data_IF_191480251664
#
_entry.id   IF_191480251664
#
_cell.length_a   1.000
_cell.length_b   1.000
_cell.length_c   1.000
_cell.angle_alpha   90.00
_cell.angle_beta   90.00
_cell.angle_gamma   90.00
#
_symmetry.space_group_name_H-M   'P 1'
#
loop_
_entity.id
_entity.type
_entity.pdbx_description
1 polymer ?
#
# COMPACT_ATOMS: atom_id res chain seq x y z
N UNK A 1 -47.04 -26.72 -52.20
CA UNK A 1 -46.48 -26.52 -50.88
C UNK A 1 -45.15 -25.76 -51.33
N UNK A 2 -44.74 -24.94 -50.73
CA UNK A 2 -43.57 -23.82 -51.04
C UNK A 2 -42.45 -24.49 -50.30
N UNK A 3 -41.28 -24.38 -51.16
CA UNK A 3 -39.79 -25.21 -50.30
C UNK A 3 -39.15 -24.18 -49.27
N UNK A 4 -39.65 -22.74 -49.50
CA UNK A 4 -39.24 -21.90 -48.26
C UNK A 4 -38.75 -22.17 -46.88
N UNK A 5 -39.39 -23.35 -46.34
CA UNK A 5 -39.49 -23.43 -44.96
C UNK A 5 -38.20 -24.12 -44.07
N UNK A 6 -38.28 -25.07 -44.95
CA UNK A 6 -36.85 -26.11 -44.22
C UNK A 6 -35.56 -25.79 -44.11
N UNK A 7 -35.23 -24.83 -44.49
CA UNK A 7 -33.67 -23.97 -44.44
C UNK A 7 -33.58 -23.23 -42.94
N UNK A 8 -34.69 -23.17 -41.96
CA UNK A 8 -34.39 -22.09 -41.64
C UNK A 8 -33.67 -22.67 -39.86
N UNK A 9 -34.03 -24.12 -39.82
CA UNK A 9 -33.86 -24.47 -38.43
C UNK A 9 -32.66 -25.42 -38.06
N UNK A 10 -31.83 -25.80 -38.98
CA UNK A 10 -30.66 -26.56 -39.00
C UNK A 10 -29.82 -25.46 -38.19
N UNK A 11 -29.89 -24.23 -38.39
CA UNK A 11 -28.62 -23.43 -38.09
C UNK A 11 -28.31 -22.70 -36.63
N UNK A 12 -29.49 -22.91 -36.18
CA UNK A 12 -29.72 -22.65 -34.32
C UNK A 12 -28.82 -24.04 -33.50
N UNK A 13 -28.95 -25.15 -34.32
CA UNK A 13 -28.58 -26.35 -33.35
C UNK A 13 -26.93 -26.52 -33.27
N UNK A 14 -26.25 -26.12 -34.32
CA UNK A 14 -24.75 -26.34 -34.68
C UNK A 14 -24.26 -25.06 -33.69
N UNK A 15 -24.12 -23.84 -32.97
CA UNK A 15 -24.21 -22.79 -32.45
C UNK A 15 -23.55 -23.03 -31.26
N UNK A 16 -24.32 -24.09 -30.21
CA UNK A 16 -24.71 -23.61 -28.55
C UNK A 16 -23.34 -24.96 -28.41
N UNK A 17 -23.24 -26.25 -29.18
CA UNK A 17 -22.30 -27.36 -29.08
C UNK A 17 -20.62 -26.77 -28.93
N UNK A 18 -20.66 -25.72 -30.11
CA UNK A 18 -19.31 -25.14 -30.07
C UNK A 18 -19.08 -23.97 -28.76
N UNK A 19 -19.82 -23.68 -28.13
CA UNK A 19 -19.69 -22.12 -27.06
C UNK A 19 -19.53 -22.87 -26.24
N UNK A 20 -19.99 -24.32 -25.24
CA UNK A 20 -19.66 -24.86 -24.48
C UNK A 20 -17.88 -25.21 -24.53
N UNK A 21 -17.40 -25.51 -25.60
CA UNK A 21 -16.27 -26.41 -26.14
C UNK A 21 -14.85 -25.07 -26.12
N UNK A 22 -15.73 -24.12 -26.14
CA UNK A 22 -14.89 -22.42 -26.67
C UNK A 22 -14.61 -21.92 -24.74
N UNK A 23 -15.80 -21.94 -24.26
CA UNK A 23 -15.63 -21.83 -22.83
C UNK A 23 -14.34 -22.66 -21.86
N UNK A 24 -14.40 -23.55 -22.39
CA UNK A 24 -13.67 -24.79 -21.47
C UNK A 24 -12.31 -24.07 -22.17
N UNK A 25 -12.02 -24.36 -23.31
CA UNK A 25 -10.41 -23.97 -23.59
C UNK A 25 -10.13 -22.66 -23.20
N UNK A 26 -10.93 -21.56 -22.99
CA UNK A 26 -10.56 -20.44 -22.65
C UNK A 26 -10.70 -20.75 -21.56
N UNK A 27 -10.91 -21.14 -20.37
CA UNK A 27 -10.55 -21.39 -18.92
C UNK A 27 -9.34 -22.18 -18.95
N UNK A 28 -9.03 -23.40 -19.81
CA UNK A 28 -7.98 -23.70 -19.43
C UNK A 28 -6.50 -22.67 -19.72
N UNK A 29 -6.72 -22.46 -20.93
CA UNK A 29 -5.81 -21.57 -21.41
C UNK A 29 -5.56 -20.15 -20.01
N UNK A 30 -6.54 -19.67 -19.23
CA UNK A 30 -6.15 -18.63 -18.54
C UNK A 30 -5.82 -19.58 -17.74
N UNK A 31 -5.94 -20.64 -17.02
CA UNK A 31 -5.53 -21.38 -15.68
C UNK A 31 -4.13 -22.01 -16.11
N UNK A 32 -3.86 -21.98 -17.14
CA UNK A 32 -2.62 -22.11 -17.90
C UNK A 32 -1.89 -21.17 -18.03
N UNK A 33 -1.91 -19.93 -18.12
CA UNK A 33 -1.38 -18.25 -17.79
C UNK A 33 -1.15 -17.95 -16.82
N UNK A 34 -2.04 -18.50 -15.32
CA UNK A 34 -1.89 -18.22 -13.90
C UNK A 34 -1.21 -19.06 -14.01
N UNK A 35 -0.91 -19.98 -14.04
CA UNK A 35 0.11 -21.44 -13.47
C UNK A 35 1.95 -20.72 -13.89
N UNK A 36 2.20 -20.51 -15.53
CA UNK A 36 2.93 -19.99 -15.62
C UNK A 36 3.58 -18.68 -15.46
N UNK A 37 2.70 -17.38 -14.79
CA UNK A 37 3.04 -16.78 -13.67
C UNK A 37 3.77 -17.06 -12.73
N UNK A 38 3.18 -17.78 -11.99
CA UNK A 38 3.32 -18.25 -10.52
C UNK A 38 4.71 -19.02 -11.02
N UNK A 39 5.13 -19.45 -11.55
CA UNK A 39 6.61 -20.27 -12.03
C UNK A 39 7.10 -19.21 -12.56
N UNK A 40 6.67 -18.36 -13.26
CA UNK A 40 8.43 -17.46 -13.41
C UNK A 40 8.58 -16.60 -11.92
N UNK A 41 7.41 -16.18 -11.66
CA UNK A 41 7.75 -15.28 -10.35
C UNK A 41 8.58 -15.75 -9.35
N UNK A 42 8.29 -17.69 -8.96
CA UNK A 42 9.35 -18.55 -8.31
C UNK A 42 10.91 -18.75 -9.15
N UNK A 43 10.90 -18.28 -10.50
CA UNK A 43 11.91 -18.69 -11.23
C UNK A 43 13.33 -17.19 -11.05
N UNK A 44 12.63 -15.96 -10.53
CA UNK A 44 13.46 -14.94 -10.14
C UNK A 44 14.30 -14.75 -9.23
N UNK A 45 14.06 -15.55 -8.03
CA UNK A 45 15.03 -15.50 -7.16
C UNK A 45 16.18 -15.95 -7.42
N UNK A 46 17.53 -15.01 -7.20
CA UNK A 46 18.42 -15.46 -6.67
C UNK A 46 18.89 -16.11 -5.28
N UNK A 47 20.34 -17.08 -5.40
CA UNK A 47 20.27 -17.59 -4.14
C UNK A 47 21.71 -17.23 -3.45
N UNK A 48 21.66 -16.50 -2.24
CA UNK A 48 23.15 -17.08 -1.50
C UNK A 48 22.78 -18.07 -1.00
N UNK A 49 24.31 -18.56 -1.16
CA UNK A 49 24.25 -20.14 0.00
C UNK A 49 25.80 -19.63 0.46
N UNK A 50 25.89 -20.42 1.51
CA UNK A 50 27.50 -20.27 2.38
C UNK A 50 27.76 -21.32 3.46
N UNK A 51 28.71 -21.14 3.64
CA UNK A 51 29.22 -21.28 5.93
C UNK A 51 29.47 -20.39 6.43
N UNK A 52 29.47 -20.59 7.76
CA UNK A 52 29.62 -19.79 8.70
C UNK A 52 30.57 -20.35 10.02
N UNK A 53 32.21 -20.16 9.35
CA UNK A 53 33.10 -20.99 10.23
C UNK A 53 33.60 -20.24 11.39
N UNK A 54 33.85 -20.46 12.69
CA UNK A 54 34.63 -19.93 13.65
C UNK A 54 36.44 -20.11 13.20
N UNK A 55 36.95 -19.53 14.41
CA UNK A 55 38.30 -19.35 14.91
C UNK A 55 39.27 -20.54 14.33
N UNK A 56 38.47 -21.55 14.47
CA UNK A 56 39.39 -22.91 14.80
C UNK A 56 39.11 -23.52 13.25
N UNK A 57 38.27 -23.10 12.22
CA UNK A 57 37.48 -23.63 11.21
C UNK A 57 36.39 -24.55 11.32
N UNK A 58 35.60 -24.72 12.87
CA UNK A 58 34.59 -25.51 13.02
C UNK A 58 33.33 -24.95 12.45
N UNK A 59 32.21 -25.20 11.77
CA UNK A 59 31.16 -25.49 11.35
C UNK A 59 30.03 -24.54 12.28
N UNK A 60 29.93 -23.02 12.07
CA UNK A 60 29.19 -22.53 13.61
C UNK A 60 27.78 -22.76 13.17
N UNK A 61 26.62 -24.14 13.78
CA UNK A 61 25.93 -23.77 13.85
C UNK A 61 25.03 -23.13 14.98
N UNK A 62 24.10 -22.29 14.67
CA UNK A 62 23.09 -21.53 15.34
C UNK A 62 23.58 -20.11 15.68
N UNK A 63 24.26 -19.56 14.32
CA UNK A 63 24.85 -18.43 13.97
C UNK A 63 23.86 -17.91 13.26
N UNK A 64 22.93 -16.35 13.02
CA UNK A 64 22.10 -15.74 12.35
C UNK A 64 22.57 -14.87 11.45
N UNK A 65 22.22 -15.23 10.26
CA UNK A 65 22.41 -14.76 9.02
C UNK A 65 21.69 -13.46 8.86
N UNK A 66 21.78 -12.35 8.93
CA UNK A 66 20.67 -11.21 8.59
C UNK A 66 21.16 -10.30 7.77
N UNK A 67 20.35 -10.22 6.67
CA UNK A 67 20.20 -8.88 5.75
C UNK A 67 19.19 -8.03 5.50
N UNK A 68 20.20 -7.15 5.23
CA UNK A 68 19.03 -5.62 5.27
C UNK A 68 19.46 -5.10 3.57
N UNK A 69 18.39 -4.26 3.44
CA UNK A 69 18.14 -3.01 2.16
C UNK A 69 18.07 -1.75 2.78
N UNK A 70 19.20 -1.09 2.79
CA UNK A 70 19.56 -0.11 3.64
C UNK A 70 19.45 0.16 4.61
N UNK A 71 18.51 -0.14 5.06
CA UNK A 71 18.04 -0.10 6.68
C UNK A 71 17.23 -1.08 7.35
N UNK A 72 16.29 -1.47 6.47
CA UNK A 72 15.20 -2.68 7.05
C UNK A 72 15.81 -3.72 6.59
N UNK A 73 15.33 -4.49 7.78
CA UNK A 73 15.63 -6.09 7.61
C UNK A 73 14.84 -6.90 7.36
N UNK A 74 15.51 -7.22 5.88
CA UNK A 74 14.52 -7.46 4.91
C UNK A 74 14.33 -9.49 5.01
N UNK A 75 15.34 -10.24 5.19
CA UNK A 75 15.27 -11.48 6.41
C UNK A 75 16.39 -12.02 7.23
N UNK A 76 16.20 -12.87 7.95
CA UNK A 76 17.17 -13.55 8.56
C UNK A 76 16.91 -15.26 8.84
N UNK A 77 17.59 -15.64 8.85
CA UNK A 77 18.15 -17.31 8.95
C UNK A 77 19.08 -17.73 9.37
N UNK A 78 19.08 -18.79 10.33
CA UNK A 78 19.84 -19.45 11.95
C UNK A 78 20.67 -20.77 10.79
N UNK A 79 21.69 -20.97 10.71
CA UNK A 79 22.70 -21.73 10.42
C UNK A 79 22.61 -23.06 11.27
N UNK A 80 22.50 -24.02 10.00
CA UNK A 80 22.32 -25.77 10.02
C UNK A 80 23.43 -26.13 10.05
N UNK A 81 24.24 -26.36 10.97
CA UNK A 81 25.67 -27.17 10.66
C UNK A 81 26.75 -26.33 9.91
N UNK A 82 26.56 -25.13 10.47
CA UNK A 82 27.35 -23.80 10.08
C UNK A 82 26.62 -23.38 8.57
N UNK A 83 25.79 -24.43 7.63
CA UNK A 83 25.24 -23.95 6.39
C UNK A 83 24.25 -22.84 6.52
N UNK A 84 23.71 -22.27 5.35
CA UNK A 84 22.45 -21.48 5.38
C UNK A 84 22.46 -21.17 4.00
N UNK A 85 21.21 -20.87 3.45
CA UNK A 85 20.71 -20.57 2.12
C UNK A 85 19.43 -20.03 2.10
N UNK A 86 19.73 -18.48 1.47
CA UNK A 86 18.77 -17.42 1.20
C UNK A 86 18.24 -17.06 0.00
N UNK A 87 17.26 -16.80 -0.44
CA UNK A 87 15.99 -16.38 -1.65
C UNK A 87 16.09 -14.97 -1.99
N UNK A 88 17.13 -14.23 -2.43
CA UNK A 88 16.80 -12.55 -2.51
C UNK A 88 16.18 -12.35 -3.98
N UNK A 89 15.43 -11.09 -4.07
CA UNK A 89 15.24 -10.39 -5.61
C UNK A 89 16.87 -10.15 -5.71
N UNK A 90 17.11 -9.26 -7.05
CA UNK A 90 18.01 -8.66 -7.75
C UNK A 90 18.32 -7.44 -7.03
N UNK A 91 19.42 -7.06 -6.84
CA UNK A 91 19.37 -5.55 -5.39
C UNK A 91 20.99 -5.47 -4.94
N UNK A 92 21.22 -4.17 -4.19
CA UNK A 92 22.11 -4.37 -3.26
C UNK A 92 21.91 -4.47 -1.89
N UNK A 93 22.35 -5.33 -0.67
CA UNK A 93 22.34 -5.98 0.20
C UNK A 93 23.62 -5.79 1.41
N UNK A 94 23.37 -5.35 2.60
CA UNK A 94 24.12 -5.68 3.29
C UNK A 94 23.97 -6.49 4.53
N UNK A 95 24.59 -8.02 4.43
CA UNK A 95 24.78 -9.06 4.75
C UNK A 95 25.57 -9.13 6.17
N UNK A 96 24.97 -9.36 7.25
CA UNK A 96 25.54 -9.55 8.69
C UNK A 96 25.09 -10.91 9.62
N UNK A 97 26.58 -11.13 9.68
CA UNK A 97 26.71 -12.47 10.36
C UNK A 97 27.41 -12.28 11.95
N UNK A 98 26.12 -12.99 12.94
CA UNK A 98 26.02 -12.49 14.21
C UNK A 98 26.85 -13.75 14.99
N UNK A 99 27.37 -14.41 15.67
CA UNK A 99 26.93 -15.05 16.65
C UNK A 99 27.51 -15.11 17.96
N UNK A 100 26.51 -15.84 18.93
CA UNK A 100 27.08 -15.82 20.24
C UNK A 100 27.84 -17.49 20.67
N UNK A 101 28.70 -17.36 21.53
CA UNK A 101 29.08 -18.82 21.74
C UNK A 101 28.70 -19.28 23.56
N UNK A 102 29.58 -20.02 23.82
CA UNK A 102 28.82 -20.69 25.13
C UNK A 102 29.33 -20.08 26.64
N UNK A 103 30.33 -18.73 25.91
CA UNK A 103 30.66 -17.93 27.24
C UNK A 103 30.21 -16.70 27.04
N UNK A 104 29.10 -16.04 26.20
CA UNK A 104 28.38 -14.96 25.90
C UNK A 104 29.45 -14.18 25.10
N UNK A 105 30.31 -14.29 24.06
CA UNK A 105 30.94 -13.89 23.42
C UNK A 105 30.27 -13.28 22.52
N UNK A 106 30.13 -12.24 21.68
CA UNK A 106 29.51 -12.32 20.47
C UNK A 106 30.52 -11.69 19.76
N UNK A 107 30.59 -12.30 18.16
CA UNK A 107 31.26 -12.47 17.06
C UNK A 107 30.53 -11.88 15.61
N UNK A 108 30.80 -11.13 15.07
CA UNK A 108 30.57 -10.51 13.92
C UNK A 108 31.13 -10.08 13.00
N UNK A 109 30.68 -10.67 11.51
CA UNK A 109 31.42 -10.20 9.90
C UNK A 109 30.49 -9.60 9.38
N UNK A 110 30.61 -9.19 8.33
CA UNK A 110 29.93 -8.08 7.38
C UNK A 110 30.09 -8.13 6.24
N UNK A 111 29.57 -7.70 5.19
CA UNK A 111 29.66 -7.74 3.55
C UNK A 111 28.57 -6.82 2.73
N UNK A 112 29.07 -5.99 2.14
CA UNK A 112 27.86 -5.35 0.98
C UNK A 112 28.08 -6.22 -0.11
N UNK A 113 26.48 -6.58 -0.76
CA UNK A 113 26.23 -7.67 -1.25
C UNK A 113 25.75 -7.10 -2.63
N UNK A 114 26.12 -7.13 -3.80
CA UNK A 114 25.55 -6.75 -5.16
C UNK A 114 24.73 -8.47 -5.73
N UNK A 115 23.84 -8.17 -5.76
CA UNK A 115 23.25 -9.34 -6.81
C UNK A 115 21.98 -8.98 -8.04
N UNK A 116 23.02 -10.01 -8.99
CA UNK A 116 21.87 -9.95 -10.62
C UNK A 116 20.70 -10.55 -10.50
N UNK A 117 20.04 -10.83 -11.80
CA UNK A 117 18.69 -11.33 -11.46
C UNK A 117 19.09 -12.97 -12.07
N UNK A 118 18.51 -13.45 -11.09
CA UNK A 118 18.78 -15.29 -11.38
C UNK A 118 20.30 -15.52 -11.02
N UNK A 119 21.15 -15.09 -10.28
CA UNK A 119 22.54 -14.99 -10.19
C UNK A 119 22.33 -16.27 -8.62
N UNK A 120 23.06 -16.77 -8.86
CA UNK A 120 23.43 -17.74 -7.10
C UNK A 120 25.09 -17.55 -6.67
N UNK A 121 24.86 -16.64 -5.58
CA UNK A 121 26.48 -16.20 -4.73
C UNK A 121 26.80 -17.52 -3.88
N UNK A 122 28.25 -18.19 -3.60
CA UNK A 122 28.33 -19.13 -2.45
C UNK A 122 29.45 -17.80 -1.80
N UNK A 123 28.79 -17.61 -0.61
CA UNK A 123 29.24 -16.48 0.42
C UNK A 123 29.87 -17.11 1.80
N UNK A 124 31.00 -17.29 2.04
CA UNK A 124 31.75 -18.35 3.71
C UNK A 124 32.23 -16.67 4.46
N UNK A 125 31.52 -17.12 5.58
CA UNK A 125 32.11 -15.95 6.40
C UNK A 125 32.83 -16.85 7.48
N UNK A 126 33.78 -15.88 8.32
CA UNK A 126 34.89 -16.36 8.83
C UNK A 126 34.42 -15.50 10.59
N UNK A 127 34.12 -15.93 11.07
CA UNK A 127 34.10 -15.12 12.54
C UNK A 127 35.00 -14.88 13.53
N UNK A 128 36.36 -14.18 12.96
CA UNK A 128 37.31 -14.43 13.64
C UNK A 128 37.78 -13.19 14.93
N UNK A 129 36.55 -11.86 14.75
CA UNK A 129 36.75 -10.91 15.76
C UNK A 129 35.72 -11.59 16.46
N UNK A 130 36.58 -11.25 17.91
CA UNK A 130 35.68 -11.49 19.19
C UNK A 130 35.32 -10.07 19.68
N UNK A 131 34.02 -9.88 19.88
CA UNK A 131 33.86 -8.49 20.99
C UNK A 131 33.72 -8.52 21.85
N UNK A 132 34.96 -8.32 23.04
CA UNK A 132 34.92 -8.66 24.42
C UNK A 132 34.15 -7.46 24.86
N UNK A 133 32.81 -7.57 25.95
CA UNK A 133 32.25 -6.10 26.79
C UNK A 133 31.94 -5.24 25.50
N UNK A 134 30.76 -4.67 25.94
CA UNK A 134 29.81 -4.03 24.92
C UNK A 134 30.04 -2.67 25.71
N UNK A 135 31.04 -1.89 25.44
CA UNK A 135 31.17 -0.76 25.08
C UNK A 135 30.39 0.08 24.07
N UNK A 136 29.65 0.76 23.94
CA UNK A 136 29.01 1.58 23.14
C UNK A 136 30.41 2.58 21.40
N UNK A 137 31.46 2.61 22.22
CA UNK A 137 32.77 3.11 21.35
C UNK A 137 33.22 2.06 20.51
N UNK A 138 32.96 0.21 20.50
CA UNK A 138 33.74 -0.52 19.68
C UNK A 138 32.72 -0.84 18.29
N UNK A 139 31.66 -0.47 18.68
CA UNK A 139 30.70 -1.11 17.24
C UNK A 139 31.15 -0.49 16.27
N UNK A 140 31.33 -1.09 14.84
CA UNK A 140 31.55 -0.66 13.78
C UNK A 140 30.59 0.80 12.95
N UNK A 141 30.97 1.67 12.69
CA UNK A 141 29.99 2.46 12.49
C UNK A 141 28.85 2.72 11.51
N UNK A 142 28.93 1.03 10.39
CA UNK A 142 28.40 0.43 9.25
C UNK A 142 27.50 -0.10 10.02
N UNK A 143 27.46 -0.72 11.35
CA UNK A 143 26.78 -1.40 11.99
C UNK A 143 26.13 -0.37 13.38
N UNK A 144 26.98 0.96 13.89
CA UNK A 144 26.19 1.53 15.02
C UNK A 144 24.39 1.76 14.75
N UNK A 145 24.11 2.49 13.67
CA UNK A 145 22.79 2.65 13.43
C UNK A 145 21.92 1.00 13.27
N UNK A 146 22.23 0.16 12.91
CA UNK A 146 21.37 -1.38 13.13
C UNK A 146 21.81 -1.60 14.78
N UNK A 147 22.80 -1.68 15.50
CA UNK A 147 22.51 -2.04 16.78
C UNK A 147 21.73 -1.03 17.43
N UNK A 148 21.65 0.46 17.19
CA UNK A 148 20.71 1.06 17.88
C UNK A 148 19.29 1.00 17.17
N UNK A 149 18.83 0.34 16.58
CA UNK A 149 17.36 -0.30 16.05
C UNK A 149 17.15 -0.96 16.88
N UNK A 150 18.02 -2.39 16.88
CA UNK A 150 17.70 -3.17 17.52
C UNK A 150 17.40 -3.27 19.49
N UNK A 151 18.18 -2.39 19.92
CA UNK A 151 18.31 -1.78 21.48
C UNK A 151 17.26 -1.12 21.89
N UNK A 152 17.03 -0.13 20.84
CA UNK A 152 15.64 0.48 21.03
C UNK A 152 14.34 -0.29 20.41
N UNK A 153 14.13 -1.15 20.09
CA UNK A 153 13.04 -2.33 19.58
C UNK A 153 12.77 -2.85 21.41
N UNK A 154 14.01 -3.48 22.00
CA UNK A 154 14.03 -4.46 23.09
C UNK A 154 14.33 -3.78 24.60
N UNK A 155 14.33 -2.26 24.43
CA UNK A 155 14.70 -1.93 25.73
C UNK A 155 13.10 -1.19 26.44
N UNK A 156 12.57 -2.58 26.96
CA UNK A 156 11.25 -2.36 28.06
C UNK A 156 11.02 -3.49 28.74
N UNK A 157 11.63 -4.14 29.83
CA UNK A 157 11.20 -4.96 30.60
C UNK A 157 11.97 -4.89 32.10
N UNK A 158 10.76 -4.35 32.82
CA UNK A 158 10.53 -4.95 34.32
C UNK A 158 10.16 -6.16 34.22
N UNK A 159 10.60 -7.66 35.32
CA UNK A 159 10.18 -9.09 34.83
C UNK A 159 9.39 -9.21 36.07
N UNK A 160 8.38 -9.74 35.22
CA UNK A 160 7.14 -10.28 35.84
C UNK A 160 6.31 -11.41 35.05
N UNK A 161 6.18 -12.56 35.25
CA UNK A 161 4.72 -13.29 35.02
C UNK A 161 4.36 -13.84 33.46
N UNK A 162 4.60 -14.70 32.98
CA UNK A 162 3.88 -15.54 31.92
C UNK A 162 3.12 -15.52 31.12
N UNK A 163 3.36 -16.31 29.96
CA UNK A 163 2.31 -16.43 28.62
C UNK A 163 2.65 -15.02 27.51
N UNK A 164 2.69 -15.48 25.97
CA UNK A 164 2.35 -14.29 25.04
C UNK A 164 3.51 -14.44 23.94
N UNK A 165 3.62 -14.69 23.20
CA UNK A 165 5.10 -14.73 22.65
C UNK A 165 3.93 -13.85 20.84
N UNK A 166 3.89 -12.43 21.09
CA UNK A 166 3.29 -12.18 20.07
C UNK A 166 4.26 -10.68 19.60
N UNK A 167 5.46 -10.91 18.92
CA UNK A 167 6.53 -10.28 18.03
C UNK A 167 5.34 -9.66 17.52
N UNK A 168 6.13 -7.92 17.23
CA UNK A 168 5.40 -7.06 15.69
C UNK A 168 5.63 -7.65 14.74
N UNK A 169 4.73 -7.96 14.01
CA UNK A 169 5.32 -8.51 12.56
C UNK A 169 5.94 -7.47 12.26
N UNK A 170 7.00 -7.24 11.22
CA UNK A 170 7.31 -6.67 10.58
C UNK A 170 6.50 -6.43 9.26
N UNK A 171 6.52 -5.00 9.01
CA UNK A 171 5.56 -4.57 7.86
C UNK A 171 5.80 -5.10 6.43
N UNK A 172 5.23 -6.29 6.09
CA UNK A 172 5.59 -7.76 5.66
C UNK A 172 4.63 -6.92 4.21
N UNK A 173 5.68 -6.88 3.02
CA UNK A 173 5.38 -5.94 1.86
C UNK A 173 4.89 -7.10 0.93
N UNK A 174 5.26 -8.23 1.44
CA UNK A 174 4.28 -9.61 0.56
C UNK A 174 3.20 -9.52 0.83
N UNK A 175 2.77 -9.78 1.83
CA UNK A 175 1.55 -9.97 2.42
C UNK A 175 0.44 -8.68 1.91
N UNK A 176 1.07 -7.00 1.75
CA UNK A 176 0.33 -6.33 0.61
C UNK A 176 0.05 -6.67 -0.65
N UNK A 177 1.21 -7.48 -1.62
CA UNK A 177 1.03 -8.05 -2.82
C UNK A 177 0.38 -9.41 -3.05
N UNK A 178 0.43 -10.00 -1.77
CA UNK A 178 -0.60 -10.98 -1.80
C UNK A 178 -2.40 -10.85 -1.38
N UNK A 179 -2.56 -9.37 -0.95
CA UNK A 179 -3.80 -8.96 -0.47
C UNK A 179 -4.23 -8.53 -1.78
N UNK A 180 -3.57 -8.41 -2.78
CA UNK A 180 -3.69 -7.24 -4.17
C UNK A 180 -3.98 -8.62 -5.42
N UNK A 181 -3.37 -9.71 -5.16
CA UNK A 181 -3.47 -10.83 -5.72
C UNK A 181 -4.70 -11.40 -5.31
N UNK A 182 -5.09 -11.56 -4.11
CA UNK A 182 -6.54 -12.22 -3.95
C UNK A 182 -7.56 -10.90 -4.23
N UNK A 183 -7.35 -9.84 -4.29
CA UNK A 183 -8.57 -8.88 -4.67
C UNK A 183 -8.67 -9.04 -6.62
N UNK A 184 -7.63 -9.33 -7.10
CA UNK A 184 -7.64 -9.14 -8.45
C UNK A 184 -7.96 -10.93 -8.73
N UNK A 185 -8.20 -11.96 -7.91
CA UNK A 185 -8.58 -12.69 -8.42
C UNK A 185 -9.94 -12.93 -7.95
N UNK A 186 -10.46 -12.38 -6.72
CA UNK A 186 -12.09 -11.99 -6.83
C UNK A 186 -12.66 -11.39 -7.62
N UNK A 187 -12.14 -10.23 -8.60
CA UNK A 187 -12.61 -9.48 -9.31
C UNK A 187 -12.73 -10.53 -10.69
N UNK A 188 -11.69 -10.87 -10.92
CA UNK A 188 -11.78 -12.19 -12.14
C UNK A 188 -12.96 -13.25 -11.84
N UNK A 189 -13.28 -13.62 -11.01
CA UNK A 189 -14.07 -14.32 -10.42
C UNK A 189 -15.65 -13.76 -10.90
N UNK A 190 -15.74 -12.45 -10.16
CA UNK A 190 -16.90 -11.74 -10.21
C UNK A 190 -17.19 -11.21 -11.75
N UNK A 191 -16.45 -11.19 -12.93
CA UNK A 191 -16.72 -11.28 -14.48
C UNK A 191 -16.49 -12.29 -15.19
N UNK A 192 -16.50 -13.65 -14.06
CA UNK A 192 -16.62 -14.75 -14.56
C UNK A 192 -18.28 -15.54 -14.39
N UNK A 193 -18.62 -14.94 -13.64
CA UNK A 193 -20.18 -15.08 -12.65
C UNK A 193 -20.56 -14.00 -13.63
N UNK A 194 -20.65 -13.14 -13.78
CA UNK A 194 -21.37 -12.16 -14.47
C UNK A 194 -21.14 -12.55 -16.09
N UNK A 195 -20.66 -13.25 -16.33
CA UNK A 195 -20.97 -13.79 -17.68
C UNK A 195 -21.89 -14.84 -18.01
N UNK A 196 -21.21 -16.09 -16.65
CA UNK A 196 -22.36 -16.79 -16.76
C UNK A 196 -24.13 -16.50 -16.31
N UNK A 197 -24.20 -15.32 -15.70
CA UNK A 197 -25.32 -14.94 -15.09
C UNK A 197 -26.36 -14.32 -16.03
N UNK A 198 -25.26 -13.49 -17.48
CA UNK A 198 -25.53 -13.31 -18.58
C UNK A 198 -26.31 -14.03 -19.59
N UNK A 199 -25.64 -14.95 -19.76
CA UNK A 199 -25.71 -15.96 -20.34
C UNK A 199 -27.11 -17.31 -19.96
N UNK A 200 -26.93 -17.07 -18.85
CA UNK A 200 -28.28 -17.69 -18.24
C UNK A 200 -29.90 -16.77 -18.55
N UNK A 201 -29.66 -15.66 -18.40
CA UNK A 201 -30.74 -14.83 -18.60
C UNK A 201 -31.05 -14.44 -20.22
N UNK A 202 -29.78 -14.54 -20.79
CA UNK A 202 -30.45 -14.80 -22.41
C UNK A 202 -31.01 -15.89 -22.78
N UNK A 203 -30.73 -17.65 -22.21
CA UNK A 203 -31.51 -18.43 -22.31
C UNK A 203 -32.58 -18.71 -22.40
N UNK A 204 -32.99 -18.04 -20.32
CA UNK A 204 -34.25 -18.06 -20.11
C UNK A 204 -35.03 -16.92 -20.63
N UNK A 205 -34.63 -16.23 -21.80
CA UNK A 205 -35.56 -15.19 -22.96
C UNK A 205 -35.75 -16.04 -23.86
N UNK A 206 -35.15 -16.81 -24.64
CA UNK A 206 -35.17 -17.69 -26.03
C UNK A 206 -36.49 -18.35 -25.36
N UNK A 207 -36.66 -19.20 -24.72
CA UNK A 207 -37.70 -20.05 -24.08
C UNK A 207 -38.72 -19.54 -23.90
N UNK A 208 -38.90 -18.31 -23.30
CA UNK A 208 -40.52 -17.17 -23.11
C UNK A 208 -40.48 -17.18 -24.76
N UNK A 209 -39.63 -16.76 -25.47
CA UNK A 209 -40.02 -16.54 -26.77
C UNK A 209 -40.60 -17.30 -27.77
N UNK A 210 -40.25 -18.42 -27.53
CA UNK A 210 -41.62 -19.66 -28.46
C UNK A 210 -42.13 -19.70 -27.64
N UNK A 211 -42.15 -19.93 -26.26
CA UNK A 211 -43.91 -20.12 -25.51
C UNK A 211 -44.60 -18.82 -26.12
N UNK A 212 -44.41 -17.68 -26.35
CA UNK A 212 -45.08 -16.63 -26.97
C UNK A 212 -45.71 -16.74 -28.10
N UNK A 213 -44.99 -17.27 -29.48
CA UNK A 213 -45.07 -17.18 -30.39
C UNK A 213 -45.94 -18.89 -30.73
N UNK A 214 -45.72 -19.58 -29.75
CA UNK A 214 -46.54 -20.94 -29.70
C UNK A 214 -48.12 -20.33 -29.91
N UNK A 215 -48.50 -19.32 -28.44
CA UNK A 215 -49.74 -18.47 -27.93
C UNK A 215 -50.65 -17.90 -29.47
N UNK A 216 -49.32 -17.14 -29.80
CA UNK A 216 -50.08 -16.66 -31.11
C UNK A 216 -50.25 -17.23 -32.24
N UNK A 217 -49.74 -18.52 -32.62
CA UNK A 217 -50.28 -19.05 -33.67
C UNK A 217 -51.46 -19.84 -33.48
N UNK A 218 -51.63 -20.16 -31.82
CA UNK A 218 -52.77 -20.77 -31.71
C UNK A 218 -53.72 -20.11 -31.77
N UNK A 219 -53.61 -18.73 -31.27
CA UNK A 219 -54.44 -17.65 -31.61
C UNK A 219 -55.14 -17.07 -32.71
N UNK A 220 -54.28 -16.99 -34.03
CA UNK A 220 -54.57 -17.20 -35.34
C UNK A 220 -55.65 -18.02 -35.83
N UNK A 221 -55.19 -19.31 -35.65
CA UNK A 221 -55.91 -20.96 -35.76
C UNK A 221 -57.66 -20.11 -34.93
N UNK A 222 -57.45 -20.02 -34.16
CA UNK A 222 -58.79 -19.49 -33.85
C UNK A 222 -59.63 -18.20 -34.55
N UNK A 223 -59.43 -17.45 -34.85
CA UNK A 223 -59.57 -16.23 -35.68
C UNK A 223 -60.26 -16.70 -37.04
N UNK A 224 -59.31 -17.51 -37.66
CA UNK A 224 -59.47 -17.66 -38.64
C UNK A 224 -61.14 -18.89 -38.79
N UNK A 225 -61.25 -19.65 -37.71
CA UNK A 225 -62.44 -20.20 -37.61
C UNK A 225 -63.85 -18.98 -37.06
N UNK A 226 -63.85 -17.88 -36.55
CA UNK A 226 -64.91 -16.77 -35.90
C UNK A 226 -65.08 -16.31 -36.68
N UNK A 227 -64.26 -15.69 -37.63
CA UNK A 227 -64.22 -14.47 -38.78
C UNK A 227 -65.07 -14.88 -40.19
N UNK A 228 -65.38 -16.66 -40.05
CA UNK A 228 -66.71 -16.93 -40.82
C UNK A 228 -67.90 -17.01 -39.95
N UNK A 229 -67.71 -16.24 -39.32
CA UNK A 229 -69.34 -16.13 -38.92
C UNK A 229 -69.34 -14.49 -38.62
N UNK A 230 -68.61 -13.63 -38.83
CA UNK A 230 -68.76 -12.29 -38.65
C UNK A 230 -68.89 -11.58 -39.93
N UNK A 231 -69.03 -12.20 -41.39
CA UNK A 231 -68.90 -11.18 -42.13
C UNK A 231 -70.51 -11.09 -42.86
N UNK A 232 -71.04 -10.46 -41.66
CA UNK A 232 -72.28 -9.68 -41.87
C UNK A 232 -72.70 -8.38 -40.73
N UNK A 233 -73.19 -7.38 -41.20
CA UNK A 233 -72.98 -6.20 -40.46
C UNK A 233 -71.89 -5.10 -40.47
N UNK A 234 -72.36 -4.11 -41.32
CA UNK A 234 -72.56 -2.75 -41.51
C UNK A 234 -71.37 -2.01 -41.22
N UNK A 235 -70.74 -1.29 -41.43
CA UNK A 235 -70.69 -0.07 -41.52
C UNK A 235 -69.93 1.17 -40.52
N UNK A 236 -69.76 2.58 -40.64
CA UNK A 236 -69.82 3.71 -40.15
C UNK A 236 -68.86 4.41 -38.80
N UNK A 237 -68.19 5.28 -39.26
CA UNK A 237 -66.83 5.87 -38.45
C UNK A 237 -66.46 7.17 -37.98
N UNK A 238 -65.04 7.11 -37.58
CA UNK A 238 -64.15 8.41 -37.17
C UNK A 238 -64.43 9.29 -35.77
N UNK A 239 -63.82 10.53 -35.34
CA UNK A 239 -62.36 10.72 -35.52
C UNK A 239 -61.62 10.79 -33.88
N UNK A 240 -60.69 11.43 -33.93
CA UNK A 240 -59.52 12.24 -33.29
C UNK A 240 -59.02 12.58 -32.16
N UNK A 241 -57.48 12.98 -31.84
CA UNK A 241 -56.99 13.74 -31.21
C UNK A 241 -56.53 13.74 -29.65
N UNK A 242 -55.92 14.23 -28.81
CA UNK A 242 -54.11 14.83 -29.14
C UNK A 242 -53.45 15.37 -27.41
N UNK A 243 -52.19 14.86 -27.91
CA UNK A 243 -50.75 15.99 -27.53
C UNK A 243 -50.75 16.31 -25.74
N UNK A 244 -49.74 17.12 -25.37
CA UNK A 244 -48.80 16.77 -24.39
C UNK A 244 -48.40 17.89 -22.98
N UNK A 245 -47.25 17.96 -22.27
CA UNK A 245 -46.69 18.97 -21.11
C UNK A 245 -47.16 18.93 -19.97
N UNK A 246 -46.34 19.67 -18.95
CA UNK A 246 -44.87 20.50 -18.64
C UNK A 246 -44.09 20.01 -17.75
N UNK A 247 -43.63 20.99 -16.62
CA UNK A 247 -42.40 22.44 -17.50
C UNK A 247 -41.36 21.91 -16.36
N UNK A 248 -40.99 23.05 -15.47
CA UNK A 248 -39.19 23.10 -14.66
C UNK A 248 -38.93 24.29 -13.93
N UNK A 249 -37.54 25.03 -13.65
CA UNK A 249 -37.18 26.22 -12.81
C UNK A 249 -37.06 25.66 -11.20
N UNK A 250 -36.68 26.52 -10.27
CA UNK A 250 -34.79 27.64 -10.99
C UNK A 250 -34.46 28.37 -8.98
N UNK A 251 -33.18 28.28 -9.13
CA UNK A 251 -32.56 29.45 -8.80
C UNK A 251 -32.99 29.93 -6.65
N UNK A 252 -31.98 30.72 -6.17
CA UNK A 252 -30.96 31.41 -6.28
C UNK A 252 -30.69 33.12 -5.34
N UNK A 253 -29.85 33.07 -3.97
CA UNK A 253 -30.00 34.72 -3.09
C UNK A 253 -28.58 34.75 -2.64
N UNK A 254 -28.04 35.94 -2.51
CA UNK A 254 -27.13 36.76 -1.72
C UNK A 254 -26.68 38.09 -1.71
N UNK A 255 -26.67 38.67 0.01
CA UNK A 255 -25.89 39.90 -0.44
C UNK A 255 -25.92 40.24 1.07
N UNK A 256 -25.05 41.55 1.36
CA UNK A 256 -24.91 42.24 2.37
C UNK A 256 -23.39 43.02 2.97
N UNK A 257 -23.30 43.92 3.55
CA UNK A 257 -21.93 44.76 4.21
C UNK A 257 -21.76 46.31 3.72
N UNK A 258 -21.61 46.98 4.92
CA UNK A 258 -20.82 48.10 4.83
C UNK A 258 -20.73 48.83 5.94
N UNK A 259 -20.72 48.84 7.44
CA UNK A 259 -20.83 49.46 8.84
C UNK A 259 -19.64 48.80 9.79
N UNK A 260 -18.14 49.32 9.26
CA UNK A 260 -17.48 48.84 10.79
C UNK A 260 -15.93 48.88 9.73
N UNK A 261 -15.07 50.39 10.65
CA UNK A 261 -14.03 50.59 10.12
C UNK A 261 -13.08 51.71 11.31
N UNK A 262 -13.80 51.58 11.82
CA UNK A 262 -12.83 52.72 13.86
C UNK A 262 -12.95 51.28 14.99
N UNK A 263 -14.12 50.57 15.22
CA UNK A 263 -13.90 49.29 15.80
C UNK A 263 -13.15 48.35 16.16
N UNK A 264 -12.55 48.55 15.12
CA UNK A 264 -11.29 47.54 14.09
C UNK A 264 -9.90 48.12 14.28
N UNK A 265 -9.52 49.11 15.31
CA UNK A 265 -8.58 50.13 15.40
C UNK A 265 -7.90 49.50 16.68
N UNK A 266 -8.83 50.27 17.74
CA UNK A 266 -7.80 49.56 19.19
C UNK A 266 -8.13 48.15 19.38
N UNK A 267 -9.16 47.24 18.57
CA UNK A 267 -8.80 45.55 18.51
C UNK A 267 -7.49 44.70 18.20
N UNK A 268 -7.11 45.37 17.16
CA UNK A 268 -6.01 45.29 16.48
C UNK A 268 -4.53 45.96 17.52
N UNK A 269 -4.55 46.72 18.10
CA UNK A 269 -3.60 47.51 18.88
C UNK A 269 -3.70 46.24 20.04
N UNK A 270 -4.56 45.88 21.14
CA UNK A 270 -4.68 45.21 22.08
C UNK A 270 -4.26 43.52 21.78
N UNK A 271 -4.73 43.06 20.23
CA UNK A 271 -4.18 41.65 19.59
C UNK A 271 -2.98 41.71 19.78
N UNK A 272 -2.45 42.64 19.02
CA UNK A 272 -0.62 42.97 19.38
C UNK A 272 0.17 42.60 20.36
N UNK A 273 -0.54 43.45 21.49
CA UNK A 273 0.06 43.43 22.92
C UNK A 273 0.05 42.45 23.35
N UNK A 274 -1.01 41.18 22.98
CA UNK A 274 -1.40 39.93 23.46
C UNK A 274 -0.43 39.08 22.92
N UNK A 275 -0.17 39.37 22.02
CA UNK A 275 0.32 38.41 20.92
C UNK A 275 1.84 38.29 21.38
N UNK A 276 2.28 39.64 21.77
CA UNK A 276 3.88 39.51 21.63
C UNK A 276 4.42 39.22 23.32
N UNK A 277 3.37 39.23 24.38
CA UNK A 277 3.48 38.65 25.74
C UNK A 277 2.96 36.97 25.70
N UNK A 278 2.65 36.53 24.84
CA UNK A 278 2.23 35.11 24.31
C UNK A 278 3.59 34.97 24.03
N UNK A 279 4.68 35.29 22.78
CA UNK A 279 5.41 35.45 22.40
C UNK A 279 6.82 35.09 23.40
N UNK A 280 6.74 35.99 24.69
CA UNK A 280 7.71 36.08 25.11
C UNK A 280 7.49 34.43 26.23
N UNK A 281 5.96 34.75 26.98
CA UNK A 281 6.02 33.60 27.50
C UNK A 281 6.66 32.12 26.99
N UNK A 282 5.94 32.03 25.17
CA UNK A 282 6.41 30.92 24.42
C UNK A 282 8.53 30.31 24.90
N UNK A 283 8.17 31.57 24.38
CA UNK A 283 10.45 31.44 24.60
C UNK A 283 10.79 31.19 26.18
N UNK A 284 10.25 31.70 26.86
CA UNK A 284 10.56 31.43 28.01
C UNK A 284 10.39 29.97 28.63
N UNK A 285 9.04 29.45 28.11
CA UNK A 285 8.34 28.23 28.40
C UNK A 285 9.51 27.18 27.29
N UNK A 286 10.72 27.13 26.98
CA UNK A 286 11.79 26.88 25.89
C UNK A 286 12.73 26.55 26.94
N UNK A 287 13.23 25.14 26.61
CA UNK A 287 14.43 24.69 27.29
C UNK A 287 15.68 25.27 26.40
N UNK A 288 17.11 25.13 27.01
CA UNK A 288 18.03 25.80 26.29
C UNK A 288 18.27 25.48 24.80
N UNK A 289 18.45 24.04 24.48
CA UNK A 289 18.40 23.04 23.18
C UNK A 289 17.52 23.35 22.29
N UNK A 290 16.15 23.82 22.82
CA UNK A 290 15.02 24.54 21.95
C UNK A 290 15.09 26.01 21.54
N UNK A 291 16.13 26.73 22.79
CA UNK A 291 16.39 28.00 22.12
C UNK A 291 17.33 28.33 21.56
N UNK A 292 18.44 27.11 21.69
CA UNK A 292 19.40 27.31 20.33
C UNK A 292 19.12 26.85 18.96
N UNK A 293 18.18 25.94 18.86
CA UNK A 293 17.69 25.63 17.69
C UNK A 293 16.90 26.62 17.33
N UNK A 294 15.83 27.48 18.03
CA UNK A 294 15.36 28.88 17.48
C UNK A 294 16.27 29.86 17.07
N UNK A 295 16.86 30.08 17.90
CA UNK A 295 18.09 31.44 16.97
C UNK A 295 18.81 30.89 15.78
N UNK A 296 19.83 29.50 15.68
CA UNK A 296 19.75 29.00 14.39
C UNK A 296 19.04 29.60 13.63
N UNK A 297 17.63 29.14 13.28
CA UNK A 297 16.70 29.33 12.70
C UNK A 297 16.34 30.85 12.37
N UNK A 298 16.30 31.59 13.31
CA UNK A 298 16.16 33.20 13.27
C UNK A 298 17.35 33.73 12.68
N UNK A 299 18.42 32.91 12.58
CA UNK A 299 19.60 33.99 11.59
C UNK A 299 18.97 33.24 10.23
N UNK A 300 18.60 32.48 9.97
CA UNK A 300 18.52 32.13 8.55
C UNK A 300 17.04 31.91 8.19
N UNK A 301 16.34 33.22 8.43
CA UNK A 301 15.09 33.68 7.79
C UNK A 301 13.86 32.45 8.20
N UNK A 302 13.65 31.92 9.21
CA UNK A 302 13.31 30.49 9.44
C UNK A 302 13.14 29.53 8.96
N UNK A 303 13.67 28.93 7.98
CA UNK A 303 14.27 28.11 7.00
C UNK A 303 15.20 27.32 6.46
N UNK A 304 15.83 26.28 7.07
CA UNK A 304 16.95 25.70 7.22
C UNK A 304 16.97 23.86 7.29
N UNK A 305 17.99 23.61 6.40
CA UNK A 305 18.07 22.05 6.24
C UNK A 305 18.33 21.23 8.02
N UNK A 306 17.99 20.27 8.26
CA UNK A 306 18.52 19.56 9.40
C UNK A 306 19.54 19.29 10.01
N UNK A 307 20.50 19.37 8.33
CA UNK A 307 22.14 19.02 8.23
C UNK A 307 22.77 20.51 8.88
N UNK A 308 22.53 21.27 8.66
CA UNK A 308 22.54 23.14 8.55
C UNK A 308 22.41 23.51 10.14
N UNK A 309 20.79 23.46 10.52
CA UNK A 309 20.89 23.04 12.13
C UNK A 309 21.87 22.44 12.99
N UNK A 310 22.18 21.16 12.69
CA UNK A 310 23.14 20.14 13.48
C UNK A 310 24.36 20.76 13.63
N UNK A 311 24.90 21.54 12.31
CA UNK A 311 26.43 22.13 11.89
C UNK A 311 26.80 23.76 13.41
N UNK A 312 25.10 24.65 12.67
CA UNK A 312 25.35 26.09 13.68
C UNK A 312 25.20 25.51 15.27
N UNK A 313 24.11 24.42 15.73
CA UNK A 313 23.77 24.14 17.45
C UNK A 313 24.85 24.01 17.46
N UNK A 314 25.74 22.77 17.04
CA UNK A 314 26.65 21.58 17.80
C UNK A 314 25.70 20.47 18.85
N UNK A 315 24.93 20.50 18.27
CA UNK A 315 24.17 19.69 19.48
C UNK A 315 24.21 18.05 18.86
N UNK A 316 24.61 17.30 19.65
CA UNK A 316 24.18 15.38 19.33
C UNK A 316 23.12 15.83 18.36
N UNK A 317 23.14 14.38 17.61
CA UNK A 317 22.40 13.86 17.17
C UNK A 317 20.90 13.62 17.59
N UNK A 318 20.84 13.13 18.92
CA UNK A 318 19.86 13.17 19.69
C UNK A 318 19.05 14.11 20.17
N UNK A 319 19.81 14.63 21.05
CA UNK A 319 19.33 16.01 21.74
C UNK A 319 18.78 17.15 20.33
N UNK A 320 19.11 17.27 19.20
CA UNK A 320 19.25 17.93 18.06
C UNK A 320 17.21 17.45 18.08
N UNK A 321 17.40 16.13 17.67
CA UNK A 321 16.29 15.08 17.53
C UNK A 321 15.29 15.54 18.58
N UNK A 322 15.10 15.50 19.47
CA UNK A 322 14.57 15.93 20.71
C UNK A 322 14.23 17.37 20.54
N UNK A 323 15.16 17.84 20.77
CA UNK A 323 14.66 19.74 20.45
C UNK A 323 13.62 19.74 19.39
N UNK A 324 13.98 19.85 18.30
CA UNK A 324 13.11 19.90 17.02
C UNK A 324 11.52 18.75 17.14
N UNK A 325 11.56 17.74 17.80
CA UNK A 325 10.31 17.13 18.11
C UNK A 325 9.56 17.93 18.73
N UNK A 326 10.04 18.14 19.66
CA UNK A 326 9.53 19.38 20.93
C UNK A 326 8.60 20.46 20.30
N UNK A 327 9.54 21.41 19.39
CA UNK A 327 9.50 22.55 18.48
C UNK A 327 8.13 21.91 17.32
N UNK A 328 8.17 20.86 17.30
CA UNK A 328 7.25 20.34 16.05
C UNK A 328 5.88 19.81 17.08
N UNK A 329 6.01 19.34 18.01
CA UNK A 329 4.62 19.04 18.56
C UNK A 329 4.25 20.17 19.60
N UNK A 330 5.21 21.15 20.05
CA UNK A 330 4.41 22.87 19.95
C UNK A 330 3.99 23.84 18.79
N UNK A 331 3.91 23.18 17.68
CA UNK A 331 3.51 23.59 16.77
C UNK A 331 4.54 25.17 16.31
N UNK A 332 5.48 25.31 16.68
CA UNK A 332 7.03 26.19 16.36
C UNK A 332 7.36 26.11 15.09
N UNK A 333 7.62 25.06 14.88
CA UNK A 333 8.42 24.36 13.60
C UNK A 333 7.08 23.76 12.94
N UNK A 334 7.76 23.47 11.67
CA UNK A 334 7.29 22.21 10.76
C UNK A 334 8.64 21.50 10.10
N UNK A 335 8.57 20.22 9.69
CA UNK A 335 9.40 19.64 8.99
C UNK A 335 9.00 18.57 8.23
N UNK A 336 9.38 19.10 7.18
CA UNK A 336 9.39 18.25 5.80
C UNK A 336 9.99 16.90 5.66
N UNK A 337 9.52 15.62 5.68
CA UNK A 337 10.53 14.61 5.62
C UNK A 337 10.08 14.00 4.32
N UNK A 338 9.36 14.54 3.16
CA UNK A 338 9.25 13.97 1.68
C UNK A 338 10.26 13.87 1.10
N UNK A 339 11.43 13.78 1.56
CA UNK A 339 12.81 13.80 1.17
C UNK A 339 13.59 13.41 2.22
N UNK A 340 14.81 12.48 1.84
CA UNK A 340 15.66 12.22 2.78
C UNK A 340 16.86 13.32 3.41
N UNK A 341 17.22 14.42 3.03
CA UNK A 341 17.36 15.56 3.40
C UNK A 341 15.91 16.60 4.14
N UNK A 342 15.89 16.37 5.37
CA UNK A 342 14.71 16.55 5.95
C UNK A 342 14.97 18.66 6.06
N UNK A 343 13.94 19.37 5.72
CA UNK A 343 13.95 20.96 5.37
C UNK A 343 12.92 21.07 6.62
N UNK A 344 13.43 22.11 7.43
CA UNK A 344 13.12 22.37 8.79
C UNK A 344 12.55 24.72 8.71
N UNK A 345 11.20 24.10 9.38
CA UNK A 345 10.94 25.88 8.54
C UNK A 345 9.85 25.97 9.79
N UNK A 346 9.77 27.96 10.36
CA UNK A 346 8.76 28.40 11.03
C UNK A 346 7.62 27.88 10.54
N UNK A 347 6.77 27.90 11.55
CA UNK A 347 5.16 27.89 10.97
C UNK A 347 4.52 29.21 10.57
N UNK A 348 3.66 29.42 10.13
CA UNK A 348 2.83 30.64 9.45
C UNK A 348 2.23 31.10 10.63
N UNK A 349 1.65 30.73 11.64
CA UNK A 349 1.44 31.38 12.94
C UNK A 349 2.88 31.75 13.74
N UNK A 350 3.70 31.19 13.71
CA UNK A 350 5.21 31.68 14.77
C UNK A 350 5.64 32.32 13.78
N UNK A 351 5.78 32.14 12.17
CA UNK A 351 6.63 33.67 11.24
C UNK A 351 5.74 35.16 11.78
N UNK A 352 4.17 35.04 12.11
CA UNK A 352 3.66 36.29 12.25
C UNK A 352 3.99 36.77 13.85
N UNK A 353 4.85 36.24 14.71
CA UNK A 353 5.52 37.00 15.91
C UNK A 353 6.83 37.17 15.52
N UNK A 354 7.46 37.24 14.45
CA UNK A 354 8.73 37.47 14.20
C UNK A 354 9.17 39.06 14.13
#
# INVERSE_FOLDING_TARGET
MSPKTKFRNLNKNLKIRNFRNFVQVVFILFLIILLTNVILQCSLAAEIKGKVVGINGENLSGAEVKIYEGINLMQKVVTVNGTYTINLGAGNYFVVVTYIDKKENLYIDSINLAIGQNETKSIDFSLIAQYTNFSDADIPPALEDIFKMETNLTGSSQPNGSNGTNLPASGDISSNILLLVIIFAIVIIFVFFYILYVYYKAENIEEKIDVVETIIKKGETGKEAEEKQRAAITTHPIPSAATPLEKEESNKKEGGKAEKKEEDADKKEQYKVMIQKERENLLLSLTENERIVINVLMEHEGDLLRTEIARGTKLPKSSLAMALKKLEDRKIIEIDKTFTIHKVKFTTWFKSFL
#
